data_IF_037748848557
#
_entry.id   IF_037748848557
#
_cell.length_a   1.000
_cell.length_b   1.000
_cell.length_c   1.000
_cell.angle_alpha   90.00
_cell.angle_beta   90.00
_cell.angle_gamma   90.00
#
_symmetry.space_group_name_H-M   'P 1'
#
loop_
_entity.id
_entity.type
_entity.pdbx_description
1 polymer ?
#
# COMPACT_ATOMS: atom_id res chain seq x y z
N UNK A 1 1.32 3.97 40.65
CA UNK A 1 -0.17 3.94 40.19
C UNK A 1 -1.64 5.06 40.99
N UNK A 2 -1.34 4.89 42.38
CA UNK A 2 -2.25 6.18 43.19
C UNK A 2 -2.48 7.66 41.89
N UNK A 3 -1.33 8.28 41.82
CA UNK A 3 -1.15 9.21 40.91
C UNK A 3 -2.14 9.15 39.69
N UNK A 4 -1.67 7.96 39.18
CA UNK A 4 -2.36 7.65 37.72
C UNK A 4 -3.94 7.68 38.00
N UNK A 5 -4.47 7.53 38.88
CA UNK A 5 -6.07 6.85 39.42
C UNK A 5 -6.57 8.52 39.62
N UNK A 6 -6.04 8.95 40.42
CA UNK A 6 -6.14 10.47 40.97
C UNK A 6 -6.23 11.61 39.68
N UNK A 7 -5.31 11.29 38.19
CA UNK A 7 -4.88 11.83 37.34
C UNK A 7 -6.29 11.93 36.37
N UNK A 8 -6.88 10.42 36.38
CA UNK A 8 -7.69 9.85 35.96
C UNK A 8 -9.09 10.53 36.42
N UNK A 9 -9.09 10.21 37.80
CA UNK A 9 -10.71 10.87 37.78
C UNK A 9 -10.22 12.51 38.22
N UNK A 10 -9.44 13.02 37.79
CA UNK A 10 -9.48 14.56 37.50
C UNK A 10 -9.74 15.04 36.28
N UNK A 11 -9.14 14.33 35.60
CA UNK A 11 -9.37 14.44 34.01
C UNK A 11 -10.65 14.35 33.15
N UNK A 12 -11.27 13.20 34.34
CA UNK A 12 -12.85 12.58 33.61
C UNK A 12 -12.69 12.11 31.82
N UNK A 13 -13.33 12.07 31.44
CA UNK A 13 -13.42 11.76 29.65
C UNK A 13 -13.10 12.78 29.23
N UNK A 14 -12.12 12.14 28.56
CA UNK A 14 -11.53 13.27 27.40
C UNK A 14 -12.17 12.93 25.96
N UNK A 15 -12.89 11.55 25.81
CA UNK A 15 -13.11 11.17 23.93
C UNK A 15 -14.62 11.91 24.47
N UNK A 16 -14.86 12.48 23.37
CA UNK A 16 -16.29 13.05 22.89
C UNK A 16 -16.52 12.00 22.43
N UNK A 17 -17.91 12.05 22.05
CA UNK A 17 -19.12 10.64 21.91
C UNK A 17 -19.06 10.86 20.36
N UNK A 18 -18.71 10.47 19.69
CA UNK A 18 -18.40 10.67 18.18
C UNK A 18 -19.81 10.29 17.53
N UNK A 19 -20.01 11.68 16.91
CA UNK A 19 -21.04 11.83 16.22
C UNK A 19 -21.51 10.65 15.41
N UNK A 20 -23.03 10.17 15.59
CA UNK A 20 -23.39 9.52 14.72
C UNK A 20 -23.05 9.52 13.28
N UNK A 21 -22.20 7.70 13.02
CA UNK A 21 -21.47 7.50 11.58
C UNK A 21 -21.71 8.64 10.94
N UNK A 22 -21.28 8.84 9.89
CA UNK A 22 -21.46 10.06 8.88
C UNK A 22 -21.94 9.60 7.63
N UNK A 23 -22.94 9.85 7.11
CA UNK A 23 -23.26 8.90 6.12
C UNK A 23 -22.19 8.21 4.72
N UNK A 24 -20.99 9.39 4.84
CA UNK A 24 -19.59 8.51 4.37
C UNK A 24 -18.72 7.81 4.77
N UNK A 25 -19.08 7.53 6.22
CA UNK A 25 -18.47 6.65 7.08
C UNK A 25 -19.04 5.07 6.99
N UNK A 26 -20.86 5.44 7.19
CA UNK A 26 -21.29 4.49 6.88
C UNK A 26 -21.75 3.52 5.63
N UNK A 27 -21.19 4.68 4.22
CA UNK A 27 -20.95 4.36 3.03
C UNK A 27 -19.70 3.16 3.05
N UNK A 28 -18.12 3.65 3.20
CA UNK A 28 -17.34 2.76 3.27
C UNK A 28 -17.13 1.75 4.08
N UNK A 29 -17.83 1.44 5.58
CA UNK A 29 -17.97 0.46 6.10
C UNK A 29 -18.86 -1.00 5.09
N UNK A 30 -19.82 -0.24 4.20
CA UNK A 30 -20.54 -0.61 3.51
C UNK A 30 -19.26 -1.31 2.07
N UNK A 31 -18.50 -0.83 1.74
CA UNK A 31 -18.14 -1.26 0.90
C UNK A 31 -16.47 -1.86 1.13
N UNK A 32 -16.45 -2.05 2.59
CA UNK A 32 -15.03 -2.83 2.92
C UNK A 32 -15.30 -4.30 3.15
N UNK A 33 -16.96 -4.56 3.92
CA UNK A 33 -17.39 -5.45 3.53
C UNK A 33 -17.16 -6.98 1.70
N UNK A 34 -17.41 -6.10 0.81
CA UNK A 34 -17.26 -7.20 -0.21
C UNK A 34 -15.97 -6.76 -1.22
N UNK A 35 -15.38 -6.17 -0.57
CA UNK A 35 -13.73 -6.39 -0.45
C UNK A 35 -13.02 -6.73 -0.03
N UNK A 36 -13.12 -7.31 1.03
CA UNK A 36 -12.68 -8.52 2.00
C UNK A 36 -13.17 -9.59 1.30
N UNK A 37 -14.42 -9.74 1.45
CA UNK A 37 -15.05 -11.21 0.89
C UNK A 37 -14.58 -11.39 -0.77
N UNK A 38 -14.32 -10.65 -1.62
CA UNK A 38 -13.79 -10.89 -2.68
C UNK A 38 -11.93 -11.17 -2.28
N UNK A 39 -11.32 -10.43 -1.72
CA UNK A 39 -10.06 -10.83 -1.44
C UNK A 39 -9.81 -12.61 -1.34
N UNK A 40 -10.73 -12.78 -0.24
CA UNK A 40 -11.33 -14.47 0.33
C UNK A 40 -11.47 -15.47 -0.64
N UNK A 41 -12.23 -14.89 -1.50
CA UNK A 41 -12.24 -15.27 -2.51
C UNK A 41 -11.34 -15.89 -3.55
N UNK A 42 -11.19 -14.97 -4.31
CA UNK A 42 -9.91 -15.19 -4.96
C UNK A 42 -8.71 -15.43 -4.37
N UNK A 43 -8.11 -14.92 -3.42
CA UNK A 43 -7.10 -16.02 -2.83
C UNK A 43 -7.00 -16.76 -1.47
N UNK A 44 -8.27 -16.84 -0.95
CA UNK A 44 -8.19 -17.85 0.12
C UNK A 44 -7.71 -17.27 1.95
N UNK A 45 -7.12 -16.24 1.53
CA UNK A 45 -6.10 -15.71 2.52
C UNK A 45 -5.86 -14.23 2.47
N UNK A 46 -5.81 -13.88 3.40
CA UNK A 46 -5.47 -11.74 3.41
C UNK A 46 -4.13 -11.70 2.31
N UNK A 47 -4.14 -11.22 1.50
CA UNK A 47 -3.05 -10.30 0.68
C UNK A 47 -1.87 -9.76 1.08
N UNK A 48 -0.50 -10.36 0.95
CA UNK A 48 0.37 -10.03 1.45
C UNK A 48 0.92 -9.01 0.20
N UNK A 49 1.80 -8.09 1.23
CA UNK A 49 2.13 -6.58 -0.20
C UNK A 49 3.78 -6.74 0.27
N UNK A 50 4.73 -6.67 -0.52
CA UNK A 50 6.06 -6.42 0.02
C UNK A 50 6.05 -4.59 -0.50
N UNK A 51 6.31 -4.09 0.15
CA UNK A 51 6.87 -2.44 -0.03
C UNK A 51 8.37 -2.66 -0.92
N UNK A 52 8.90 -1.81 -2.16
CA UNK A 52 9.77 -1.52 -2.16
C UNK A 52 9.89 -0.12 -2.94
N UNK A 53 10.75 0.61 -1.94
CA UNK A 53 11.10 2.02 -2.56
C UNK A 53 12.77 1.65 -3.34
N UNK A 54 12.36 1.99 -4.85
CA UNK A 54 13.91 2.29 -6.23
C UNK A 54 14.11 3.50 -5.90
N UNK A 55 13.66 4.55 -5.36
CA UNK A 55 14.33 5.68 -5.75
C UNK A 55 13.52 7.04 -5.34
N UNK A 56 12.03 6.79 -4.36
CA UNK A 56 11.40 7.52 -4.35
C UNK A 56 11.74 9.15 -3.75
N UNK A 57 11.02 10.03 -4.04
CA UNK A 57 10.66 11.56 -2.70
C UNK A 57 10.43 10.80 -1.33
N UNK A 58 9.83 9.69 -0.93
CA UNK A 58 9.21 8.97 0.21
C UNK A 58 7.13 10.09 -0.29
N UNK A 59 7.15 10.46 -0.96
CA UNK A 59 5.53 11.14 -1.47
C UNK A 59 4.72 9.79 -1.21
N UNK A 60 4.91 8.88 -2.05
CA UNK A 60 3.99 7.47 -2.64
C UNK A 60 4.53 6.33 -1.04
N UNK A 61 5.14 6.49 -0.34
CA UNK A 61 5.38 6.09 1.05
C UNK A 61 4.41 6.47 2.16
N UNK A 62 4.53 7.66 2.39
CA UNK A 62 3.67 8.31 3.09
C UNK A 62 2.26 8.10 2.84
N UNK A 63 1.49 7.94 1.32
CA UNK A 63 0.35 7.67 1.37
C UNK A 63 0.28 6.03 1.38
N UNK A 64 1.12 5.58 1.47
CA UNK A 64 0.73 4.11 1.62
C UNK A 64 1.07 3.77 2.98
N UNK A 65 1.79 4.76 3.89
CA UNK A 65 1.36 4.48 5.22
C UNK A 65 -0.10 4.89 6.04
N UNK A 66 -0.11 5.80 4.94
CA UNK A 66 -1.57 6.63 5.63
C UNK A 66 -2.49 5.40 5.17
N UNK A 67 -2.54 4.57 4.30
CA UNK A 67 -3.48 3.22 4.49
C UNK A 67 -3.76 2.37 5.76
N UNK A 68 -2.79 2.49 6.38
CA UNK A 68 -2.44 1.72 7.95
C UNK A 68 -3.33 2.33 8.54
N UNK A 69 -3.67 3.48 8.93
CA UNK A 69 -4.56 4.25 9.84
C UNK A 69 -5.89 3.59 9.97
N UNK A 70 -6.49 3.89 10.99
CA UNK A 70 -8.24 3.24 11.53
C UNK A 70 -9.12 4.05 10.11
N UNK A 71 -8.49 5.08 9.74
CA UNK A 71 -10.05 5.33 9.01
C UNK A 71 -9.77 4.68 7.56
N UNK A 72 -8.56 4.09 6.99
CA UNK A 72 -8.39 2.96 6.00
C UNK A 72 -8.72 2.05 6.08
N UNK A 73 -7.89 1.38 7.31
CA UNK A 73 -8.49 0.18 7.70
C UNK A 73 -7.81 -0.86 6.54
N UNK A 74 -6.81 -0.99 6.38
CA UNK A 74 -6.25 -1.93 4.86
C UNK A 74 -5.69 -3.14 5.53
N UNK A 75 -5.95 -3.63 7.08
CA UNK A 75 -5.81 -4.58 7.88
C UNK A 75 -6.90 -5.32 7.64
N UNK A 76 -8.07 -4.12 7.85
CA UNK A 76 -9.65 -4.96 8.11
C UNK A 76 -10.15 -5.52 6.51
N UNK A 77 -9.43 -4.80 5.71
CA UNK A 77 -9.69 -5.19 4.48
C UNK A 77 -9.01 -6.57 4.02
N UNK A 78 -8.29 -7.42 4.94
CA UNK A 78 -7.99 -8.15 4.72
C UNK A 78 -6.52 -8.25 3.23
N UNK A 79 -5.67 -6.88 4.28
CA UNK A 79 -4.28 -6.36 3.22
C UNK A 79 -3.45 -6.48 4.25
N UNK A 80 -2.06 -6.91 4.15
CA UNK A 80 -1.23 -6.95 4.90
C UNK A 80 0.03 -6.26 4.56
N UNK A 81 1.08 -5.46 5.11
CA UNK A 81 2.52 -4.95 4.73
C UNK A 81 3.44 -6.51 5.33
N UNK A 82 3.96 -7.09 4.35
CA UNK A 82 5.39 -7.91 4.86
C UNK A 82 6.58 -7.63 5.01
N UNK A 83 7.65 -7.73 5.61
CA UNK A 83 8.82 -7.68 5.31
C UNK A 83 9.90 -8.64 4.58
N UNK A 84 9.58 -9.63 5.15
CA UNK A 84 9.80 -10.78 3.61
C UNK A 84 9.32 -11.08 2.32
N UNK A 85 9.88 -11.00 1.00
CA UNK A 85 9.67 -10.96 -0.04
C UNK A 85 8.81 -12.87 -0.01
N UNK A 86 9.63 -13.52 0.85
CA UNK A 86 8.81 -14.74 0.61
C UNK A 86 7.58 -15.14 1.18
N UNK A 87 6.99 -14.61 1.93
CA UNK A 87 5.84 -14.37 2.14
C UNK A 87 4.40 -13.52 1.60
N UNK A 88 5.40 -12.93 0.84
CA UNK A 88 4.26 -11.43 -0.16
C UNK A 88 3.82 -11.75 -1.62
N UNK A 89 2.47 -11.99 -1.58
CA UNK A 89 1.96 -12.44 -2.60
C UNK A 89 2.20 -11.02 -3.89
N UNK A 90 2.47 -9.65 -3.91
CA UNK A 90 2.26 -8.26 -4.30
C UNK A 90 3.49 -8.14 -3.99
N UNK A 91 4.06 -7.10 -4.85
CA UNK A 91 5.36 -6.63 -4.95
C UNK A 91 4.63 -4.49 -5.53
N UNK A 92 4.64 -4.31 -4.23
CA UNK A 92 4.08 -2.88 -4.64
C UNK A 92 5.53 -1.73 -4.68
N UNK A 93 5.99 -0.94 -6.15
CA UNK A 93 7.18 -0.05 -6.31
C UNK A 93 7.01 0.98 -6.26
N UNK A 94 7.65 1.84 -5.62
CA UNK A 94 7.48 3.19 -6.02
C UNK A 94 8.80 3.53 -6.44
N UNK A 95 8.72 5.36 -6.51
CA UNK A 95 9.66 5.62 -7.19
C UNK A 95 10.49 5.19 -8.56
N UNK A 96 11.29 6.16 -9.37
CA UNK A 96 11.76 5.54 -10.56
C UNK A 96 13.11 4.83 -9.98
N UNK A 97 13.61 3.30 -10.97
CA UNK A 97 14.60 2.82 -10.34
C UNK A 97 15.95 3.23 -10.20
N UNK A 98 16.81 3.13 -8.78
CA UNK A 98 17.67 3.76 -9.20
C UNK A 98 18.86 2.90 -9.40
N UNK A 99 19.68 3.09 -10.32
CA UNK A 99 21.07 2.36 -10.12
C UNK A 99 21.75 1.17 -8.84
N UNK A 100 21.36 1.95 -7.46
CA UNK A 100 21.83 1.25 -6.23
C UNK A 100 20.94 0.54 -6.24
N UNK A 101 19.44 0.57 -6.58
CA UNK A 101 18.13 0.22 -6.00
C UNK A 101 17.52 -1.18 -7.36
N UNK A 102 18.34 -1.39 -8.48
CA UNK A 102 17.73 -2.33 -9.39
C UNK A 102 17.98 -3.53 -8.96
N UNK A 103 19.46 -3.97 -8.36
CA UNK A 103 19.86 -4.90 -8.28
C UNK A 103 19.11 -5.87 -6.78
N UNK A 104 18.87 -5.02 -5.92
CA UNK A 104 17.92 -5.66 -4.84
C UNK A 104 16.68 -5.33 -4.86
N UNK A 105 16.19 -4.74 -5.86
CA UNK A 105 14.63 -5.34 -6.87
C UNK A 105 14.20 -6.02 -7.65
N UNK A 106 15.48 -6.53 -8.47
CA UNK A 106 15.22 -7.82 -8.64
C UNK A 106 15.36 -8.96 -7.85
N UNK A 107 16.14 -9.32 -6.95
CA UNK A 107 16.44 -10.16 -6.10
C UNK A 107 14.96 -10.39 -5.49
N UNK A 108 14.66 -9.12 -4.95
CA UNK A 108 13.30 -8.99 -4.41
C UNK A 108 12.74 -9.84 -4.77
N UNK A 109 12.40 -9.50 -6.24
CA UNK A 109 11.04 -10.34 -6.87
C UNK A 109 11.16 -11.48 -7.52
N UNK A 110 12.47 -12.19 -7.28
CA UNK A 110 13.19 -13.45 -7.44
C UNK A 110 12.94 -14.48 -6.22
N UNK A 111 12.80 -13.39 -5.18
CA UNK A 111 12.88 -14.34 -3.62
C UNK A 111 11.22 -14.38 -3.63
N UNK A 112 9.99 -13.80 -4.27
CA UNK A 112 9.12 -14.04 -4.11
C UNK A 112 8.69 -15.54 -4.65
N UNK A 113 7.89 -16.17 -4.02
CA UNK A 113 6.72 -17.21 -4.65
C UNK A 113 6.22 -16.93 -5.97
N UNK A 114 5.69 -17.60 -6.75
CA UNK A 114 4.66 -17.35 -8.06
C UNK A 114 3.39 -18.17 -7.49
N UNK A 115 2.66 -17.57 -7.51
CA UNK A 115 2.35 -16.47 -8.59
C UNK A 115 2.31 -15.11 -7.90
N UNK A 116 3.32 -14.12 -8.68
CA UNK A 116 3.55 -12.99 -7.81
C UNK A 116 3.05 -12.07 -8.50
N UNK A 117 2.41 -11.01 -8.01
CA UNK A 117 2.32 -9.50 -9.00
C UNK A 117 2.76 -8.39 -8.54
N UNK A 118 2.97 -7.33 -9.55
CA UNK A 118 3.91 -6.43 -9.59
C UNK A 118 3.34 -5.01 -9.50
N UNK A 119 3.10 -3.93 -9.26
CA UNK A 119 2.09 -2.73 -9.23
C UNK A 119 3.31 -2.36 -9.06
N UNK A 120 3.26 -0.29 -9.62
CA UNK A 120 3.96 0.02 -9.68
C UNK A 120 2.92 1.66 -9.03
N UNK A 121 3.93 2.26 -8.19
CA UNK A 121 2.97 3.04 -7.88
C UNK A 121 3.35 4.30 -7.84
N UNK A 122 2.89 5.77 -8.70
CA UNK A 122 3.32 6.84 -8.52
C UNK A 122 3.91 7.05 -10.10
N UNK A 123 3.39 8.21 -10.25
CA UNK A 123 4.05 8.56 -11.87
C UNK A 123 5.32 8.54 -12.36
N UNK A 124 6.09 8.85 -10.89
CA UNK A 124 8.12 8.24 -11.21
C UNK A 124 7.63 6.59 -11.38
N UNK A 125 7.48 5.78 -10.98
CA UNK A 125 7.52 4.70 -11.01
C UNK A 125 6.37 4.09 -12.19
N UNK A 126 5.57 4.21 -12.63
CA UNK A 126 5.03 4.59 -14.04
C UNK A 126 5.27 4.37 -15.62
N UNK A 127 5.63 5.88 -15.26
CA UNK A 127 6.27 6.29 -16.69
C UNK A 127 7.21 7.63 -16.60
N UNK A 128 8.31 7.82 -15.65
CA UNK A 128 8.63 8.71 -15.62
C UNK A 128 8.64 9.83 -14.78
N UNK A 129 7.77 10.38 -13.76
CA UNK A 129 8.09 11.65 -13.32
C UNK A 129 8.84 12.61 -13.61
N UNK A 130 8.97 13.72 -12.63
CA UNK A 130 10.02 14.84 -12.78
C UNK A 130 11.73 14.50 -12.34
N UNK A 131 12.02 12.96 -11.60
CA UNK A 131 13.35 11.98 -11.06
C UNK A 131 14.02 11.46 -12.12
N UNK A 132 13.02 11.21 -13.57
CA UNK A 132 13.42 9.90 -14.09
C UNK A 132 15.03 10.20 -15.43
N UNK A 133 15.11 11.47 -15.12
CA UNK A 133 16.14 12.00 -15.93
C UNK A 133 17.42 11.95 -15.95
N UNK A 134 18.08 11.59 -14.69
CA UNK A 134 19.42 11.36 -14.19
C UNK A 134 20.39 10.43 -14.39
N UNK A 135 21.85 10.07 -14.64
CA UNK A 135 22.43 9.70 -14.84
C UNK A 135 22.22 8.46 -14.03
N UNK A 136 21.69 8.15 -12.70
CA UNK A 136 21.77 7.43 -11.42
C UNK A 136 20.76 6.56 -11.49
N UNK A 137 19.77 6.87 -12.47
CA UNK A 137 18.22 6.34 -13.08
C UNK A 137 18.46 5.09 -13.81
N UNK A 138 17.87 3.99 -13.47
CA UNK A 138 17.73 2.90 -14.76
C UNK A 138 16.24 3.51 -15.25
N UNK A 139 15.31 4.23 -15.12
CA UNK A 139 14.13 4.17 -15.62
C UNK A 139 12.76 4.03 -14.63
N UNK A 140 12.19 3.51 -15.48
CA UNK A 140 10.65 3.43 -14.63
C UNK A 140 10.90 1.73 -14.31
N UNK A 141 9.62 1.47 -13.45
CA UNK A 141 9.72 0.16 -13.33
C UNK A 141 9.49 -1.37 -14.47
N UNK A 142 8.69 -0.78 -15.41
CA UNK A 142 8.37 -1.61 -16.26
C UNK A 142 9.67 -2.06 -17.23
N UNK A 143 11.03 -1.16 -17.41
CA UNK A 143 12.11 -1.51 -17.76
C UNK A 143 13.14 -2.24 -16.78
N UNK A 144 12.36 -2.32 -15.41
CA UNK A 144 13.40 -3.39 -14.84
C UNK A 144 12.94 -4.67 -14.67
N UNK A 145 11.74 -4.71 -14.08
CA UNK A 145 10.50 -6.34 -13.65
C UNK A 145 9.21 -5.88 -14.97
N UNK A 146 8.43 -6.97 -15.12
CA UNK A 146 7.22 -7.33 -15.56
C UNK A 146 6.31 -6.32 -14.48
N UNK A 147 5.35 -5.42 -15.22
CA UNK A 147 4.12 -4.90 -14.04
C UNK A 147 2.92 -4.99 -14.63
N UNK A 148 2.24 -5.54 -13.44
CA UNK A 148 0.98 -5.92 -14.16
C UNK A 148 -0.24 -4.66 -13.80
N UNK A 149 0.24 -3.73 -13.37
CA UNK A 149 -0.51 -2.24 -12.70
C UNK A 149 0.14 -1.30 -12.61
N UNK A 150 -0.29 -0.37 -13.00
CA UNK A 150 0.29 0.85 -12.88
C UNK A 150 -0.82 1.97 -11.83
N UNK A 151 -0.01 2.60 -11.07
CA UNK A 151 -1.04 3.46 -10.23
C UNK A 151 -0.30 5.03 -10.65
N UNK A 152 -1.54 5.80 -11.48
CA UNK A 152 -1.10 7.05 -11.65
C UNK A 152 -0.66 7.98 -10.30
N UNK A 153 -0.45 9.10 -10.21
CA UNK A 153 -0.31 10.26 -9.27
C UNK A 153 0.68 10.48 -8.91
N UNK A 154 0.90 11.84 -8.52
CA UNK A 154 2.44 12.40 -7.47
C UNK A 154 2.33 12.93 -6.13
N UNK A 155 2.07 12.37 -5.52
CA UNK A 155 1.85 10.92 -4.99
C UNK A 155 0.33 10.29 -5.36
N UNK A 156 -0.09 9.23 -5.86
CA UNK A 156 -1.52 8.85 -5.56
C UNK A 156 -2.12 8.66 -4.65
N UNK A 157 -3.46 9.27 -4.34
CA UNK A 157 -4.22 9.18 -2.98
C UNK A 157 -4.21 7.33 -2.30
N UNK A 158 -4.23 7.51 -0.70
CA UNK A 158 -4.38 6.29 -0.80
C UNK A 158 -5.78 5.42 -1.37
N UNK A 159 -7.01 6.15 -1.69
CA UNK A 159 -8.07 5.61 -2.67
C UNK A 159 -7.53 4.72 -3.97
N UNK A 160 -6.45 5.67 -4.08
CA UNK A 160 -6.18 5.54 -5.86
C UNK A 160 -5.06 4.13 -5.38
N UNK A 161 -4.36 3.95 -5.06
CA UNK A 161 -3.84 2.89 -4.08
C UNK A 161 -4.52 2.30 -4.10
N UNK A 162 -5.76 1.71 -3.33
CA UNK A 162 -6.35 0.79 -2.74
C UNK A 162 -7.14 0.44 -4.02
N UNK A 163 -8.10 1.17 -4.96
CA UNK A 163 -7.88 0.70 -6.21
C UNK A 163 -7.19 -0.01 -7.31
N UNK A 164 -6.05 0.76 -7.18
CA UNK A 164 -4.87 -0.22 -7.78
C UNK A 164 -4.37 -1.38 -7.23
N UNK A 165 -4.43 -1.25 -6.28
CA UNK A 165 -4.24 -2.68 -5.08
C UNK A 165 -5.22 -4.18 -6.22
N UNK A 166 -6.35 -3.66 -5.71
CA UNK A 166 -7.59 -4.38 -5.82
C UNK A 166 -7.85 -4.82 -7.13
N UNK A 167 -7.40 -3.31 -8.10
CA UNK A 167 -7.21 -3.69 -9.91
C UNK A 167 -6.26 -5.38 -10.07
N UNK A 168 -4.88 -5.30 -9.04
CA UNK A 168 -4.27 -5.99 -9.89
C UNK A 168 -4.59 -7.29 -9.86
N UNK A 169 -5.12 -7.46 -8.22
CA UNK A 169 -5.44 -8.91 -7.66
C UNK A 169 -6.98 -9.29 -8.87
N UNK A 170 -7.30 -8.36 -9.31
CA UNK A 170 -8.94 -8.81 -9.95
C UNK A 170 -8.31 -9.11 -11.47
N UNK A 171 -7.32 -8.90 -12.05
CA UNK A 171 -6.62 -8.97 -13.17
C UNK A 171 -6.35 -10.69 -13.00
N UNK A 172 -5.89 -10.94 -12.27
CA UNK A 172 -5.32 -12.56 -11.49
C UNK A 172 -6.33 -13.46 -11.37
N UNK A 173 -7.61 -12.98 -11.52
CA UNK A 173 -8.52 -14.37 -10.93
C UNK A 173 -9.39 -14.72 -12.07
#
# INVERSE_FOLDING_TARGET
MWKTLRQIARVGRISEILPEASPELAQRGAQATPIHADLLRLLGRALAIRVVDAGSCNGCELEINALANPYYNLEGLGIQFVASPRHADMLLVTGPVSRHMELALRRTYDAMPDPKLVVAAGDCAAGCGVHCSGYAVCGRVAEVLPVDVTIPGCPPTPQALLQGILQAVRRRA
#
